data_IF_591354665231
#
_entry.id   IF_591354665231
#
_cell.length_a   1.000
_cell.length_b   1.000
_cell.length_c   1.000
_cell.angle_alpha   90.00
_cell.angle_beta   90.00
_cell.angle_gamma   90.00
#
_symmetry.space_group_name_H-M   'P 1'
#
loop_
_entity.id
_entity.type
_entity.pdbx_description
1 polymer ?
#
# COMPACT_ATOMS: atom_id res chain seq x y z
N UNK A 1 -92.59 -102.81 -57.25
CA UNK A 1 -94.09 -102.36 -57.45
C UNK A 1 -94.07 -101.07 -56.00
N UNK A 2 -94.62 -100.40 -55.83
CA UNK A 2 -95.15 -99.09 -55.27
C UNK A 2 -94.05 -98.92 -54.71
N UNK A 3 -93.04 -97.62 -54.50
CA UNK A 3 -94.10 -95.68 -54.65
C UNK A 3 -93.95 -95.55 -53.28
N UNK A 4 -93.16 -94.80 -52.66
CA UNK A 4 -93.18 -93.09 -51.91
C UNK A 4 -94.17 -92.72 -51.05
N UNK A 5 -92.90 -92.48 -49.92
CA UNK A 5 -93.33 -91.17 -49.47
C UNK A 5 -92.60 -90.42 -48.51
N UNK A 6 -92.14 -89.22 -48.69
CA UNK A 6 -91.35 -88.04 -47.63
C UNK A 6 -90.17 -88.32 -47.32
N UNK A 7 -89.19 -86.94 -47.72
CA UNK A 7 -88.21 -86.44 -47.50
C UNK A 7 -88.22 -85.49 -46.70
N UNK A 8 -87.40 -85.32 -46.04
CA UNK A 8 -87.21 -83.93 -44.86
C UNK A 8 -87.35 -84.50 -43.30
N UNK A 9 -85.97 -84.47 -42.79
CA UNK A 9 -85.76 -83.52 -41.28
C UNK A 9 -84.34 -84.32 -41.15
N UNK A 10 -83.12 -83.68 -42.06
CA UNK A 10 -81.87 -83.64 -41.72
C UNK A 10 -80.96 -82.83 -41.88
N UNK A 11 -81.55 -81.12 -41.29
CA UNK A 11 -80.63 -79.84 -41.06
C UNK A 11 -80.42 -79.38 -40.01
N UNK A 12 -81.80 -80.29 -38.77
CA UNK A 12 -81.49 -79.64 -37.91
C UNK A 12 -80.78 -79.96 -36.73
N UNK A 13 -79.99 -80.92 -36.84
CA UNK A 13 -79.43 -81.65 -35.65
C UNK A 13 -77.83 -81.27 -36.14
N UNK A 14 -77.54 -80.99 -37.11
CA UNK A 14 -76.21 -81.23 -37.21
C UNK A 14 -75.66 -79.51 -37.04
N UNK A 15 -76.73 -78.70 -37.42
CA UNK A 15 -76.38 -77.47 -37.11
C UNK A 15 -76.24 -77.31 -35.61
N UNK A 16 -77.10 -77.99 -34.58
CA UNK A 16 -77.16 -77.92 -33.34
C UNK A 16 -75.94 -78.60 -32.29
N UNK A 17 -75.63 -79.77 -32.88
CA UNK A 17 -74.25 -80.37 -32.48
C UNK A 17 -72.79 -79.59 -33.58
N UNK A 18 -73.22 -78.97 -34.00
CA UNK A 18 -72.31 -77.93 -34.31
C UNK A 18 -71.93 -77.11 -33.42
N UNK A 19 -72.96 -76.53 -32.79
CA UNK A 19 -73.16 -75.34 -32.20
C UNK A 19 -73.02 -75.59 -30.66
N UNK A 20 -73.21 -77.12 -30.54
CA UNK A 20 -72.51 -77.49 -29.09
C UNK A 20 -71.32 -77.81 -28.90
N UNK A 21 -70.68 -78.83 -30.36
CA UNK A 21 -69.06 -78.46 -30.34
C UNK A 21 -68.35 -77.07 -30.41
N UNK A 22 -68.53 -76.19 -30.76
CA UNK A 22 -68.48 -74.87 -30.87
C UNK A 22 -68.27 -74.41 -29.75
N UNK A 23 -69.55 -74.38 -28.68
CA UNK A 23 -69.59 -74.34 -27.16
C UNK A 23 -68.94 -75.21 -26.08
N UNK A 24 -68.62 -76.30 -26.76
CA UNK A 24 -67.79 -77.14 -25.90
C UNK A 24 -66.54 -76.83 -26.06
N UNK A 25 -66.21 -76.54 -27.41
CA UNK A 25 -64.58 -75.86 -27.71
C UNK A 25 -64.08 -74.77 -27.19
N UNK A 26 -65.31 -73.82 -26.55
CA UNK A 26 -65.22 -72.52 -26.40
C UNK A 26 -64.90 -72.94 -24.86
N UNK A 27 -65.43 -73.77 -24.15
CA UNK A 27 -65.54 -74.44 -23.05
C UNK A 27 -64.33 -74.74 -22.69
N UNK A 28 -63.38 -75.63 -23.57
CA UNK A 28 -62.31 -76.13 -23.17
C UNK A 28 -60.86 -75.34 -23.66
N UNK A 29 -60.63 -74.76 -24.22
CA UNK A 29 -59.86 -73.30 -24.59
C UNK A 29 -60.07 -72.58 -23.13
N UNK A 30 -61.08 -72.53 -22.51
CA UNK A 30 -61.21 -71.55 -20.96
C UNK A 30 -60.81 -72.23 -19.75
N UNK A 31 -59.68 -73.01 -19.77
CA UNK A 31 -58.80 -73.90 -18.62
C UNK A 31 -57.39 -74.28 -19.15
N UNK A 32 -56.76 -73.22 -18.46
CA UNK A 32 -55.39 -72.70 -17.70
C UNK A 32 -54.38 -72.77 -18.47
N UNK A 33 -54.73 -73.30 -20.23
CA UNK A 33 -53.83 -72.58 -21.01
C UNK A 33 -52.84 -71.36 -21.29
N UNK A 34 -53.00 -70.35 -21.13
CA UNK A 34 -52.97 -68.73 -21.10
C UNK A 34 -52.66 -68.15 -19.73
N UNK A 35 -52.65 -68.55 -18.84
CA UNK A 35 -52.51 -68.07 -17.33
C UNK A 35 -51.15 -67.72 -17.01
N UNK A 36 -49.79 -68.59 -17.50
CA UNK A 36 -48.58 -68.49 -17.32
C UNK A 36 -48.44 -66.99 -18.43
N UNK A 37 -48.81 -67.12 -19.57
CA UNK A 37 -48.48 -65.87 -20.57
C UNK A 37 -48.86 -64.38 -20.11
N UNK A 38 -50.15 -64.21 -19.66
CA UNK A 38 -50.71 -63.43 -18.77
C UNK A 38 -49.91 -62.93 -17.85
N UNK A 39 -49.27 -63.72 -16.47
CA UNK A 39 -48.44 -63.27 -15.68
C UNK A 39 -47.19 -63.33 -16.30
N UNK A 40 -46.62 -63.59 -17.44
CA UNK A 40 -45.40 -63.17 -17.82
C UNK A 40 -45.75 -61.32 -18.33
N UNK A 41 -47.21 -61.15 -18.84
CA UNK A 41 -46.98 -59.94 -19.01
C UNK A 41 -47.45 -58.76 -17.78
N UNK A 42 -47.94 -59.37 -17.06
CA UNK A 42 -48.60 -58.48 -15.74
C UNK A 42 -46.54 -58.07 -15.49
N UNK A 43 -45.54 -59.35 -15.29
CA UNK A 43 -44.63 -59.00 -15.00
C UNK A 43 -43.83 -57.93 -16.22
N UNK A 44 -43.66 -57.71 -17.24
CA UNK A 44 -43.61 -57.28 -18.03
C UNK A 44 -43.82 -55.54 -17.81
N UNK A 45 -45.06 -55.55 -17.80
CA UNK A 45 -45.96 -54.14 -17.69
C UNK A 45 -45.19 -53.59 -16.00
N UNK A 46 -45.16 -54.12 -15.37
CA UNK A 46 -44.55 -53.64 -13.71
C UNK A 46 -42.95 -53.58 -13.93
N UNK A 47 -42.23 -54.42 -15.14
CA UNK A 47 -40.59 -53.59 -15.04
C UNK A 47 -41.24 -52.51 -16.04
N UNK A 48 -41.50 -51.99 -17.01
CA UNK A 48 -41.29 -51.84 -18.25
C UNK A 48 -41.88 -49.69 -16.66
N UNK A 49 -42.86 -50.09 -15.97
CA UNK A 49 -43.34 -49.19 -15.15
C UNK A 49 -41.81 -48.72 -13.91
N UNK A 50 -41.56 -49.64 -13.61
CA UNK A 50 -40.70 -49.74 -12.90
C UNK A 50 -39.23 -48.45 -13.16
N UNK A 51 -38.94 -49.10 -14.58
CA UNK A 51 -37.90 -48.52 -15.27
C UNK A 51 -38.58 -46.70 -15.70
N UNK A 52 -39.76 -46.65 -15.76
CA UNK A 52 -40.04 -45.43 -16.05
C UNK A 52 -40.07 -44.49 -15.10
N UNK A 53 -40.25 -44.96 -14.04
CA UNK A 53 -40.45 -44.19 -12.57
C UNK A 53 -38.59 -44.20 -12.20
N UNK A 54 -37.94 -45.75 -12.97
CA UNK A 54 -36.30 -45.01 -12.53
C UNK A 54 -35.85 -43.88 -13.36
N UNK A 55 -36.79 -43.70 -14.47
CA UNK A 55 -35.85 -42.52 -15.36
C UNK A 55 -36.63 -41.57 -14.84
N UNK A 56 -38.02 -41.30 -14.55
CA UNK A 56 -38.49 -40.14 -14.05
C UNK A 56 -37.32 -39.26 -12.68
N UNK A 57 -37.76 -40.41 -12.09
CA UNK A 57 -36.34 -39.74 -10.68
C UNK A 57 -35.22 -39.36 -11.50
N UNK A 58 -34.52 -40.08 -12.29
CA UNK A 58 -33.31 -40.02 -12.72
C UNK A 58 -33.11 -38.61 -13.72
N UNK A 59 -34.26 -38.16 -14.35
CA UNK A 59 -34.31 -36.94 -15.12
C UNK A 59 -34.41 -35.88 -14.23
N UNK A 60 -35.33 -35.91 -12.88
CA UNK A 60 -35.36 -34.55 -11.83
C UNK A 60 -33.77 -34.81 -11.23
N UNK A 61 -33.42 -35.61 -10.69
CA UNK A 61 -31.96 -35.63 -10.18
C UNK A 61 -30.78 -35.28 -10.77
N UNK A 62 -30.58 -35.55 -12.52
CA UNK A 62 -29.88 -35.25 -13.63
C UNK A 62 -29.89 -33.54 -13.39
N UNK A 63 -31.59 -33.32 -14.12
CA UNK A 63 -31.87 -31.78 -14.16
C UNK A 63 -31.59 -30.86 -12.54
N UNK A 64 -31.75 -31.24 -11.67
CA UNK A 64 -31.49 -29.93 -10.31
C UNK A 64 -29.73 -30.24 -10.20
N UNK A 65 -29.33 -31.36 -9.81
CA UNK A 65 -27.71 -31.27 -9.99
C UNK A 65 -26.70 -30.76 -10.96
N UNK A 66 -27.11 -30.75 -12.46
CA UNK A 66 -26.75 -29.81 -13.23
C UNK A 66 -26.64 -28.17 -12.65
N UNK A 67 -28.11 -27.81 -12.21
CA UNK A 67 -28.31 -26.59 -12.30
C UNK A 67 -27.37 -25.76 -11.25
N UNK A 68 -27.88 -26.94 -9.91
CA UNK A 68 -27.10 -26.67 -8.60
C UNK A 68 -25.84 -26.30 -8.77
N UNK A 69 -24.95 -27.65 -9.76
CA UNK A 69 -23.30 -26.98 -10.23
C UNK A 69 -23.30 -26.25 -10.45
N UNK A 70 -23.72 -25.73 -12.15
CA UNK A 70 -23.73 -24.86 -12.75
C UNK A 70 -23.59 -22.86 -11.90
N UNK A 71 -25.15 -23.04 -11.39
CA UNK A 71 -24.76 -22.15 -10.20
C UNK A 71 -23.82 -22.02 -9.06
N UNK A 72 -23.33 -22.89 -8.71
CA UNK A 72 -22.00 -22.95 -7.89
C UNK A 72 -20.41 -22.78 -8.84
N UNK A 73 -20.45 -23.39 -9.97
CA UNK A 73 -19.47 -22.81 -10.76
C UNK A 73 -19.41 -21.30 -11.32
N UNK A 74 -20.87 -20.88 -11.31
CA UNK A 74 -20.64 -19.26 -11.76
C UNK A 74 -20.43 -18.59 -10.49
N UNK A 75 -20.70 -19.01 -9.31
CA UNK A 75 -20.38 -18.09 -7.84
C UNK A 75 -18.82 -18.54 -7.54
N UNK A 76 -18.50 -19.67 -7.72
CA UNK A 76 -17.04 -19.25 -7.59
C UNK A 76 -16.51 -18.99 -8.85
N UNK A 77 -16.49 -19.03 -10.26
CA UNK A 77 -16.21 -18.19 -11.12
C UNK A 77 -15.64 -16.40 -10.89
N UNK A 78 -17.79 -16.28 -10.09
CA UNK A 78 -16.94 -14.47 -9.51
C UNK A 78 -16.36 -14.32 -8.65
N UNK A 79 -16.19 -14.98 -7.67
CA UNK A 79 -15.78 -15.34 -6.49
C UNK A 79 -13.71 -14.88 -6.93
N UNK A 80 -13.55 -16.36 -7.77
CA UNK A 80 -12.09 -15.82 -8.16
C UNK A 80 -11.70 -14.53 -8.97
N UNK A 81 -13.09 -14.52 -9.68
CA UNK A 81 -12.48 -12.61 -10.62
C UNK A 81 -12.57 -11.77 -9.64
N UNK A 82 -13.26 -11.82 -8.74
CA UNK A 82 -13.67 -10.76 -7.50
C UNK A 82 -12.05 -10.38 -6.77
N UNK A 83 -11.45 -11.57 -6.22
CA UNK A 83 -10.09 -11.53 -5.49
C UNK A 83 -8.93 -11.62 -6.77
N UNK A 84 -9.31 -11.48 -8.08
CA UNK A 84 -8.48 -11.32 -9.36
C UNK A 84 -8.15 -9.75 -8.95
N UNK A 85 -9.45 -8.92 -9.44
CA UNK A 85 -9.52 -7.68 -8.84
C UNK A 85 -8.82 -6.93 -7.49
N UNK A 86 -8.97 -7.67 -6.65
CA UNK A 86 -8.75 -7.50 -5.08
C UNK A 86 -7.10 -7.55 -5.16
N UNK A 87 -6.57 -8.30 -5.52
CA UNK A 87 -4.66 -8.86 -5.85
C UNK A 87 -4.60 -7.82 -6.59
N UNK A 88 -5.10 -6.90 -7.45
CA UNK A 88 -4.78 -6.18 -8.59
C UNK A 88 -5.00 -4.72 -7.73
N UNK A 89 -5.81 -4.41 -7.44
CA UNK A 89 -5.97 -3.24 -6.88
C UNK A 89 -4.83 -3.58 -5.47
N UNK A 90 -4.85 -3.98 -4.65
CA UNK A 90 -3.32 -4.28 -3.21
C UNK A 90 -2.53 -4.41 -3.84
N UNK A 91 -1.95 -4.83 -4.81
CA UNK A 91 -0.64 -5.03 -5.78
C UNK A 91 -0.29 -3.39 -5.75
N UNK A 92 -0.88 -2.61 -6.54
CA UNK A 92 -0.94 -1.10 -6.93
C UNK A 92 -1.19 -0.54 -5.49
N UNK A 93 -1.90 -0.37 -4.68
CA UNK A 93 -1.72 0.09 -3.21
C UNK A 93 -0.60 0.14 -2.59
N UNK A 94 0.33 -1.39 -2.30
CA UNK A 94 1.48 -1.12 -2.13
C UNK A 94 2.46 -1.12 -2.61
N UNK A 95 2.48 -0.50 -4.10
CA UNK A 95 3.90 -0.12 -4.71
C UNK A 95 3.68 1.33 -4.35
N UNK A 96 2.54 1.55 -4.54
CA UNK A 96 1.86 3.23 -4.15
C UNK A 96 2.59 3.83 -3.02
N UNK A 97 2.09 2.54 -1.76
CA UNK A 97 2.58 3.24 -0.35
C UNK A 97 4.09 2.99 -0.21
N UNK A 98 4.70 2.12 -1.08
CA UNK A 98 6.57 1.97 -1.07
C UNK A 98 7.04 3.08 -1.89
N UNK A 99 6.27 3.80 -2.49
CA UNK A 99 6.94 4.82 -3.34
C UNK A 99 6.86 6.04 -2.52
N UNK A 100 5.88 6.08 -1.73
CA UNK A 100 5.51 7.32 -0.77
C UNK A 100 6.64 7.12 0.59
N UNK A 101 6.69 6.02 0.61
CA UNK A 101 7.60 5.37 1.71
C UNK A 101 8.92 6.18 1.75
N UNK A 102 9.70 5.88 0.35
CA UNK A 102 10.91 6.45 -0.27
C UNK A 102 11.15 7.45 -0.12
N UNK A 103 9.66 8.18 -0.61
CA UNK A 103 10.13 9.59 -0.93
C UNK A 103 10.06 10.35 0.41
N UNK A 104 9.38 10.15 1.73
CA UNK A 104 9.61 10.08 2.76
C UNK A 104 11.13 9.83 3.58
N UNK A 105 11.43 8.76 3.37
CA UNK A 105 12.66 8.48 3.67
C UNK A 105 14.11 9.35 3.51
N UNK A 106 13.60 9.62 1.67
CA UNK A 106 14.96 10.54 1.47
C UNK A 106 14.55 12.20 1.98
N UNK A 107 13.23 12.51 2.09
CA UNK A 107 12.69 13.90 2.24
C UNK A 107 13.49 13.81 4.21
N UNK A 108 13.46 13.02 5.08
CA UNK A 108 14.32 13.23 6.15
C UNK A 108 15.52 13.21 5.93
N UNK A 109 16.36 12.06 5.24
CA UNK A 109 17.53 12.27 4.91
C UNK A 109 17.68 13.62 4.21
N UNK A 110 17.80 14.48 3.67
CA UNK A 110 17.73 15.99 2.89
C UNK A 110 17.46 16.44 4.28
N UNK A 111 16.65 16.74 4.96
CA UNK A 111 16.12 17.55 6.17
C UNK A 111 17.67 17.33 7.03
N UNK A 112 18.06 16.12 7.36
CA UNK A 112 18.92 15.84 8.09
C UNK A 112 20.43 16.38 7.82
N UNK A 113 20.74 16.50 6.71
CA UNK A 113 21.58 17.08 6.16
C UNK A 113 21.67 18.49 5.96
N UNK A 114 20.44 18.92 5.68
CA UNK A 114 20.38 20.47 5.82
C UNK A 114 20.76 20.81 7.07
N UNK A 115 20.13 20.95 8.07
CA UNK A 115 20.02 20.84 9.57
C UNK A 115 22.24 20.75 10.15
N UNK A 116 22.43 20.06 9.43
CA UNK A 116 24.15 19.52 9.97
C UNK A 116 24.96 20.55 9.03
N UNK A 117 24.57 20.81 7.73
CA UNK A 117 25.12 22.04 7.00
C UNK A 117 24.99 23.37 7.61
N UNK A 118 24.09 23.52 8.31
CA UNK A 118 23.37 25.13 8.48
C UNK A 118 24.22 24.75 10.46
N UNK A 119 24.04 24.01 10.71
CA UNK A 119 25.02 23.55 12.08
C UNK A 119 26.19 24.03 12.44
N UNK A 120 26.83 23.90 11.01
CA UNK A 120 28.46 23.56 10.49
C UNK A 120 28.47 25.13 10.36
N UNK A 121 27.78 26.04 9.60
CA UNK A 121 27.76 27.25 9.17
C UNK A 121 27.69 28.46 10.17
N UNK A 122 26.67 27.89 10.90
CA UNK A 122 26.75 28.90 12.33
C UNK A 122 27.48 28.78 13.25
N UNK A 123 28.46 27.62 13.16
CA UNK A 123 29.63 27.39 14.52
C UNK A 123 30.59 28.43 13.12
N UNK A 124 30.55 28.51 12.17
CA UNK A 124 32.02 28.77 11.53
C UNK A 124 31.79 30.58 11.39
N UNK A 125 30.44 31.04 11.21
CA UNK A 125 29.93 32.28 11.44
C UNK A 125 30.24 32.76 12.89
N UNK A 126 29.77 31.73 13.66
CA UNK A 126 29.72 32.84 15.19
C UNK A 126 31.30 32.70 15.57
N UNK A 127 32.07 32.24 15.11
CA UNK A 127 33.45 31.78 15.59
C UNK A 127 34.16 33.22 14.67
N UNK A 128 34.28 33.40 13.50
CA UNK A 128 34.32 34.82 12.98
C UNK A 128 33.63 36.27 13.25
N UNK A 129 32.74 36.28 13.91
CA UNK A 129 31.72 37.09 14.36
C UNK A 129 32.36 37.11 16.59
N UNK A 130 33.33 36.29 16.81
CA UNK A 130 33.73 36.51 18.31
C UNK A 130 35.23 37.01 17.85
N UNK A 131 35.92 36.62 16.78
CA UNK A 131 37.93 37.13 16.20
C UNK A 131 37.20 38.56 15.84
N UNK A 132 36.12 38.97 15.24
CA UNK A 132 35.63 40.31 14.92
C UNK A 132 35.82 41.38 16.20
N UNK A 133 34.70 40.71 16.81
CA UNK A 133 34.32 41.30 18.05
C UNK A 133 35.62 41.81 19.39
N UNK A 134 36.49 40.39 19.13
CA UNK A 134 37.74 40.73 19.93
C UNK A 134 38.76 42.05 19.30
N UNK A 135 38.86 41.82 17.42
CA UNK A 135 39.50 42.59 16.94
C UNK A 135 39.51 44.04 17.15
N UNK A 136 38.00 44.28 17.38
CA UNK A 136 37.61 45.76 17.28
C UNK A 136 37.30 46.25 18.70
N UNK A 137 37.42 45.47 19.69
CA UNK A 137 37.64 45.69 21.00
C UNK A 137 38.81 46.20 21.71
N UNK A 138 39.76 45.46 20.84
CA UNK A 138 41.59 45.66 20.70
C UNK A 138 41.56 46.75 20.19
N UNK A 139 41.35 47.13 19.20
CA UNK A 139 41.43 47.99 18.09
C UNK A 139 41.13 49.73 18.87
N UNK A 140 40.08 49.39 19.20
CA UNK A 140 39.38 50.77 20.16
C UNK A 140 39.88 50.94 21.58
N UNK A 141 40.33 49.91 21.99
CA UNK A 141 41.28 50.23 23.20
C UNK A 141 42.59 51.07 22.49
N UNK A 142 43.60 50.70 22.10
CA UNK A 142 44.48 51.34 21.44
C UNK A 142 44.26 52.37 20.96
N UNK A 143 42.83 52.92 20.15
CA UNK A 143 42.48 54.38 19.81
C UNK A 143 42.54 55.11 20.74
N UNK A 144 41.80 54.32 22.14
CA UNK A 144 41.23 55.27 23.31
C UNK A 144 42.97 55.44 24.09
N UNK A 145 43.54 54.27 24.10
CA UNK A 145 44.89 54.47 24.27
C UNK A 145 45.80 56.00 24.07
N UNK A 146 45.89 55.93 22.28
CA UNK A 146 46.24 56.59 21.95
C UNK A 146 46.27 58.43 22.03
N UNK A 147 44.29 58.35 21.95
CA UNK A 147 43.62 59.44 22.18
C UNK A 147 44.31 59.85 23.40
N UNK A 148 44.26 59.07 24.67
CA UNK A 148 44.35 60.08 26.07
C UNK A 148 45.87 60.27 26.06
N UNK A 149 46.91 59.00 25.41
CA UNK A 149 48.41 59.62 25.08
C UNK A 149 48.70 61.54 24.06
N UNK A 150 47.78 61.62 22.81
CA UNK A 150 47.58 62.84 22.60
C UNK A 150 47.12 63.77 23.08
N UNK A 151 46.49 63.24 24.49
CA UNK A 151 45.49 64.34 25.27
C UNK A 151 46.73 64.90 26.24
N UNK A 152 47.86 63.97 26.99
CA UNK A 152 48.50 64.32 27.52
C UNK A 152 49.42 65.71 27.45
N UNK A 153 49.74 66.31 25.88
CA UNK A 153 50.50 66.47 25.29
C UNK A 153 49.68 67.99 24.43
N UNK A 154 48.74 68.05 24.08
CA UNK A 154 47.99 68.85 23.22
C UNK A 154 46.88 69.58 24.22
N UNK A 155 45.78 68.60 25.28
CA UNK A 155 44.92 68.71 26.31
C UNK A 155 45.15 68.40 27.59
N UNK A 156 46.16 69.15 28.18
CA UNK A 156 46.60 68.52 29.66
C UNK A 156 44.85 67.91 30.83
N UNK A 157 44.04 68.51 30.66
CA UNK A 157 42.86 68.92 31.10
C UNK A 157 42.17 67.86 31.37
N UNK A 158 42.35 67.02 29.85
CA UNK A 158 41.26 65.79 29.51
C UNK A 158 42.36 65.10 29.75
N UNK A 159 43.96 64.57 30.09
CA UNK A 159 44.81 63.64 30.18
C UNK A 159 44.57 62.78 31.08
N UNK A 160 43.67 61.64 31.39
CA UNK A 160 43.84 60.60 32.35
C UNK A 160 44.83 59.65 32.62
N UNK A 161 45.99 60.06 33.93
CA UNK A 161 47.27 59.06 34.10
C UNK A 161 46.26 57.14 34.18
N UNK A 162 47.34 56.49 33.45
CA UNK A 162 47.06 55.42 33.62
C UNK A 162 46.70 55.19 34.93
N UNK A 163 46.01 53.87 35.38
CA UNK A 163 46.38 53.45 36.62
C UNK A 163 47.56 52.94 37.27
N UNK A 164 47.93 53.44 38.19
CA UNK A 164 49.08 53.01 39.01
C UNK A 164 49.01 51.08 39.20
N UNK A 165 49.96 50.69 38.49
CA UNK A 165 49.65 49.70 38.95
C UNK A 165 50.17 48.92 40.55
N UNK A 166 49.41 48.61 41.22
CA UNK A 166 49.11 48.26 42.29
C UNK A 166 50.61 46.96 42.44
N UNK A 167 51.74 47.24 42.76
CA UNK A 167 52.89 46.47 43.17
C UNK A 167 52.67 45.11 43.64
N UNK A 168 52.64 44.06 43.67
CA UNK A 168 52.36 43.15 44.40
C UNK A 168 53.05 43.35 46.06
N UNK A 169 52.60 42.40 46.62
CA UNK A 169 53.77 42.54 48.18
C UNK A 169 55.45 42.33 47.96
N UNK A 170 55.37 41.18 46.62
CA UNK A 170 56.66 40.73 46.58
C UNK A 170 57.37 42.20 46.16
N UNK A 171 56.89 42.65 45.24
CA UNK A 171 57.98 43.90 44.37
C UNK A 171 57.70 45.25 45.04
N UNK A 172 56.66 45.58 45.95
CA UNK A 172 56.76 46.75 46.70
C UNK A 172 57.86 45.85 47.99
N UNK A 173 58.10 45.37 48.64
CA UNK A 173 59.01 44.68 49.25
C UNK A 173 60.59 45.12 48.21
N UNK A 174 60.94 44.65 47.31
CA UNK A 174 62.36 45.02 46.31
C UNK A 174 62.52 46.54 46.22
N UNK A 175 61.45 47.38 45.89
CA UNK A 175 61.40 48.65 45.95
C UNK A 175 61.55 49.60 47.15
N UNK A 176 61.04 48.69 48.86
CA UNK A 176 61.27 49.04 49.77
C UNK A 176 62.63 48.86 50.26
N UNK A 177 63.57 47.92 49.90
CA UNK A 177 64.76 47.97 50.25
C UNK A 177 66.04 48.54 49.47
N UNK A 178 65.79 49.52 48.31
CA UNK A 178 66.34 50.13 47.65
C UNK A 178 66.48 49.80 46.24
N UNK A 179 65.68 48.56 46.12
CA UNK A 179 65.87 47.84 44.51
C UNK A 179 65.28 48.59 43.57
N UNK A 180 65.41 48.83 41.88
CA UNK A 180 64.15 49.46 41.09
C UNK A 180 63.89 48.20 40.73
N UNK A 181 62.24 49.24 40.94
CA UNK A 181 61.35 48.24 40.44
C UNK A 181 62.00 48.01 38.61
N UNK A 182 61.04 46.43 38.56
CA UNK A 182 61.40 46.05 36.86
C UNK A 182 60.92 47.17 36.21
N UNK A 183 61.21 47.26 34.75
CA UNK A 183 61.24 48.30 34.46
C UNK A 183 60.01 47.70 33.58
N UNK A 184 58.69 48.84 33.50
CA UNK A 184 57.23 49.37 32.76
C UNK A 184 58.21 48.55 31.59
N UNK A 185 57.35 47.48 30.99
CA UNK A 185 56.98 47.29 29.98
C UNK A 185 56.59 48.23 29.03
N UNK A 186 57.06 48.33 28.32
CA UNK A 186 56.29 49.76 27.14
C UNK A 186 54.62 49.27 26.88
N UNK A 187 53.52 50.02 27.14
CA UNK A 187 52.60 49.84 26.67
C UNK A 187 52.28 49.10 24.99
N UNK A 188 52.66 48.60 24.71
CA UNK A 188 53.04 47.70 23.20
C UNK A 188 52.44 46.37 23.06
N UNK A 189 51.88 45.44 24.07
CA UNK A 189 51.54 44.01 24.25
C UNK A 189 49.91 44.29 24.84
N UNK A 190 48.98 43.93 23.61
CA UNK A 190 47.39 43.70 24.36
C UNK A 190 47.91 42.62 25.58
N UNK A 191 47.00 42.63 26.85
CA UNK A 191 47.41 41.45 27.57
C UNK A 191 45.96 41.29 26.94
N UNK A 192 47.11 39.35 27.00
CA UNK A 192 45.93 38.37 26.40
C UNK A 192 45.99 37.84 24.99
N UNK A 193 46.71 38.59 24.08
CA UNK A 193 46.60 38.16 22.89
C UNK A 193 48.22 37.77 22.14
N UNK A 194 49.18 37.77 23.02
CA UNK A 194 50.33 37.48 22.28
C UNK A 194 51.60 38.54 21.06
N UNK A 195 50.13 39.11 20.43
CA UNK A 195 50.73 39.97 19.61
C UNK A 195 51.68 41.36 20.26
N UNK A 196 53.00 41.28 19.64
CA UNK A 196 54.00 42.18 19.85
C UNK A 196 54.20 43.11 18.46
N UNK A 197 54.02 43.96 18.83
CA UNK A 197 54.03 45.35 18.04
C UNK A 197 55.42 45.65 17.51
N UNK A 198 56.55 44.98 17.42
CA UNK A 198 57.80 44.89 17.22
C UNK A 198 58.43 43.75 16.72
N UNK A 199 58.25 43.63 14.94
CA UNK A 199 58.89 43.03 14.19
C UNK A 199 60.24 43.52 14.48
N UNK A 200 61.27 42.56 14.99
CA UNK A 200 62.86 43.25 15.04
C UNK A 200 63.22 42.58 13.84
N UNK A 201 63.34 43.59 13.11
CA UNK A 201 64.41 43.18 11.56
C UNK A 201 65.91 43.43 12.79
N UNK A 202 66.01 42.56 13.17
CA UNK A 202 67.62 42.70 13.85
C UNK A 202 68.55 42.87 12.57
N UNK A 203 69.05 44.50 12.04
CA UNK A 203 70.63 44.21 11.44
C UNK A 203 71.63 44.55 12.24
N UNK A 204 72.86 43.94 12.67
CA UNK A 204 74.18 43.86 13.33
C UNK A 204 74.79 45.48 14.35
N UNK A 205 74.79 45.11 15.49
CA UNK A 205 75.16 45.85 16.95
C UNK A 205 76.80 45.81 16.16
N UNK A 206 77.65 46.76 16.29
CA UNK A 206 78.83 46.92 16.95
C UNK A 206 78.55 48.54 16.65
N UNK A 207 79.47 49.62 17.40
CA UNK A 207 80.24 49.26 18.71
C UNK A 207 80.11 50.21 19.91
N UNK A 208 80.33 50.37 21.06
CA UNK A 208 80.71 51.13 22.10
C UNK A 208 81.01 52.78 22.33
N UNK A 209 80.54 53.60 22.57
CA UNK A 209 81.18 54.50 22.96
C UNK A 209 79.91 55.17 24.00
N UNK A 210 80.86 55.96 25.56
CA UNK A 210 79.34 56.46 26.31
C UNK A 210 79.19 58.36 26.06
N UNK A 211 78.29 58.73 26.51
CA UNK A 211 77.41 59.85 25.89
C UNK A 211 77.62 60.93 25.96
N UNK A 212 77.42 61.86 24.67
CA UNK A 212 78.20 62.95 24.77
C UNK A 212 76.89 63.58 25.21
N UNK A 213 76.90 65.12 25.84
CA UNK A 213 75.76 65.90 26.31
C UNK A 213 74.51 66.52 25.11
N UNK A 214 73.61 66.62 25.37
CA UNK A 214 72.75 66.75 24.13
C UNK A 214 72.61 68.36 23.72
N UNK A 215 72.95 68.66 22.09
CA UNK A 215 73.12 70.31 21.55
C UNK A 215 71.54 70.71 22.20
N UNK A 216 71.96 71.63 22.51
CA UNK A 216 70.48 72.58 22.48
C UNK A 216 70.47 73.48 21.35
N UNK A 217 69.09 72.86 20.67
CA UNK A 217 68.40 73.24 19.69
C UNK A 217 67.57 72.81 18.50
N UNK A 218 66.21 72.42 19.33
CA UNK A 218 64.93 72.47 18.66
C UNK A 218 63.81 73.51 18.99
N UNK A 219 64.26 74.75 18.86
CA UNK A 219 62.79 75.25 19.41
C UNK A 219 61.86 75.13 19.33
N UNK A 220 61.01 74.95 20.40
CA UNK A 220 59.75 74.66 20.63
C UNK A 220 58.82 74.30 19.22
N UNK A 221 58.22 73.18 18.91
CA UNK A 221 57.54 72.83 18.38
C UNK A 221 55.93 73.73 18.60
N UNK A 222 56.26 74.79 17.53
CA UNK A 222 54.88 75.80 18.30
C UNK A 222 53.85 74.80 18.03
N UNK A 223 52.64 75.36 19.31
CA UNK A 223 51.46 74.91 20.18
C UNK A 223 50.82 75.27 18.19
N UNK A 224 50.73 74.72 17.32
CA UNK A 224 49.56 74.12 16.67
C UNK A 224 48.30 73.81 17.09
N UNK A 225 47.36 73.94 18.25
CA UNK A 225 46.47 73.51 18.54
C UNK A 225 45.48 73.16 17.88
N UNK A 226 45.43 74.28 16.80
CA UNK A 226 43.93 73.98 15.82
C UNK A 226 44.13 72.77 14.83
N UNK A 227 45.48 72.16 14.34
CA UNK A 227 45.98 71.41 13.70
C UNK A 227 45.58 70.07 14.42
N UNK A 228 45.71 69.87 15.66
CA UNK A 228 46.02 68.70 16.62
C UNK A 228 44.55 68.11 16.81
N UNK A 229 43.54 69.21 17.20
CA UNK A 229 42.53 68.78 17.79
C UNK A 229 41.49 68.02 16.55
N UNK A 230 41.44 68.38 14.64
CA UNK A 230 41.37 67.54 13.98
C UNK A 230 41.67 65.99 14.31
N UNK A 231 43.17 65.22 14.28
CA UNK A 231 43.02 64.38 14.40
C UNK A 231 42.51 63.67 15.73
N UNK A 232 42.29 64.62 16.87
CA UNK A 232 41.68 63.86 18.16
C UNK A 232 40.28 63.32 17.82
N UNK A 233 39.77 64.19 16.78
CA UNK A 233 38.41 64.36 16.19
C UNK A 233 38.11 63.29 15.06
N UNK A 234 39.48 62.63 14.65
CA UNK A 234 39.38 61.99 13.47
C UNK A 234 39.35 60.21 14.52
N UNK A 235 40.33 60.44 15.34
CA UNK A 235 40.11 59.48 16.28
C UNK A 235 39.06 58.81 16.95
N UNK A 236 38.33 59.73 17.06
CA UNK A 236 36.86 59.40 18.11
C UNK A 236 36.01 59.23 17.05
N UNK A 237 35.83 59.63 15.59
CA UNK A 237 35.01 59.48 14.51
C UNK A 237 35.62 57.69 14.43
N UNK A 238 36.39 57.49 14.58
CA UNK A 238 37.37 56.09 14.39
C UNK A 238 36.73 55.34 15.12
N UNK A 239 36.44 55.53 16.69
CA UNK A 239 36.00 54.89 17.69
C UNK A 239 34.14 54.59 17.53
N UNK A 240 34.04 55.43 17.11
CA UNK A 240 32.90 55.77 16.85
C UNK A 240 31.87 54.70 15.68
N UNK A 241 33.01 54.61 14.57
CA UNK A 241 32.73 53.66 13.96
C UNK A 241 33.05 52.11 13.71
N UNK A 242 33.72 52.03 14.86
CA UNK A 242 34.48 50.71 15.75
C UNK A 242 32.77 50.67 16.64
N UNK A 243 32.60 51.46 17.24
CA UNK A 243 31.17 51.11 18.28
C UNK A 243 29.90 50.66 17.34
N UNK A 244 30.03 51.43 15.80
CA UNK A 244 28.77 51.31 15.29
C UNK A 244 28.96 49.55 14.57
N UNK A 245 30.11 49.48 14.13
CA UNK A 245 30.57 47.84 13.43
C UNK A 245 29.93 47.09 14.57
N UNK A 246 30.59 47.43 15.77
CA UNK A 246 30.30 45.74 17.00
C UNK A 246 29.22 46.11 17.31
N UNK A 247 28.39 46.97 17.17
CA UNK A 247 26.81 46.85 17.43
C UNK A 247 25.61 46.60 16.25
N UNK A 248 26.27 46.61 15.11
CA UNK A 248 25.93 46.05 14.10
C UNK A 248 25.98 44.43 14.09
N UNK A 249 26.98 44.10 14.10
CA UNK A 249 27.40 42.73 14.30
C UNK A 249 26.80 42.41 15.07
N UNK A 250 26.67 42.62 16.56
CA UNK A 250 26.00 41.84 17.61
C UNK A 250 24.47 42.06 17.29
N UNK A 251 23.74 42.90 16.27
CA UNK A 251 22.78 42.95 16.19
C UNK A 251 21.96 41.66 14.85
N UNK A 252 23.15 41.73 13.73
CA UNK A 252 23.16 40.32 12.87
C UNK A 252 23.44 39.01 13.46
N UNK A 253 24.05 38.93 14.92
CA UNK A 253 24.30 37.70 15.30
C UNK A 253 22.79 37.36 16.07
N UNK A 254 22.56 38.14 16.29
CA UNK A 254 21.02 37.91 17.04
C UNK A 254 20.26 37.64 16.41
N UNK A 255 20.11 38.15 15.37
CA UNK A 255 19.25 37.66 14.43
C UNK A 255 19.42 36.61 13.70
N UNK A 256 20.82 36.58 13.40
CA UNK A 256 21.10 34.74 12.52
C UNK A 256 21.06 33.48 13.81
N UNK A 257 21.35 34.06 14.91
CA UNK A 257 21.20 33.11 16.20
C UNK A 257 19.69 32.90 16.41
N UNK A 258 18.68 33.81 16.36
CA UNK A 258 17.25 33.46 16.40
C UNK A 258 16.42 32.43 15.14
N UNK A 259 16.96 32.87 13.96
CA UNK A 259 16.73 32.29 12.18
C UNK A 259 16.94 31.30 12.57
N UNK A 260 18.39 30.76 13.36
CA UNK A 260 18.56 29.52 13.51
C UNK A 260 18.61 28.38 14.72
N UNK A 261 17.77 29.24 15.78
CA UNK A 261 16.60 28.48 16.63
C UNK A 261 15.40 28.16 16.04
N UNK A 262 14.43 28.77 15.37
CA UNK A 262 13.20 28.96 14.64
C UNK A 262 13.76 27.84 13.43
N UNK A 263 14.79 27.90 12.77
CA UNK A 263 14.84 26.96 11.56
C UNK A 263 15.16 25.21 12.36
N UNK A 264 16.18 25.49 13.67
CA UNK A 264 16.01 23.96 14.27
C UNK A 264 14.73 23.32 14.99
N UNK A 265 14.18 24.42 15.37
CA UNK A 265 12.66 23.83 15.64
C UNK A 265 11.49 23.04 14.64
N UNK A 266 11.50 24.11 13.79
CA UNK A 266 10.68 23.79 12.46
C UNK A 266 11.11 22.07 11.91
N UNK A 267 12.55 22.14 12.17
CA UNK A 267 13.41 21.11 11.35
C UNK A 267 12.83 19.64 12.15
N UNK A 268 12.87 19.70 13.72
CA UNK A 268 12.68 18.95 14.46
C UNK A 268 10.98 18.34 14.80
N UNK A 269 10.18 19.49 14.68
CA UNK A 269 8.86 19.18 14.16
C UNK A 269 8.82 18.53 12.99
N UNK A 270 9.28 19.00 11.90
CA UNK A 270 9.08 18.50 10.40
C UNK A 270 9.52 16.94 10.60
N UNK A 271 10.64 16.68 10.93
CA UNK A 271 11.53 15.33 11.34
C UNK A 271 10.15 14.61 12.44
N UNK A 272 9.59 15.12 13.44
CA UNK A 272 8.48 14.40 14.09
C UNK A 272 7.59 13.80 13.16
N UNK A 273 7.06 14.75 12.57
CA UNK A 273 5.69 14.21 11.43
C UNK A 273 6.00 13.40 10.22
N UNK A 274 7.33 13.66 9.80
CA UNK A 274 7.10 12.86 8.40
C UNK A 274 7.71 11.64 9.61
N UNK A 275 8.56 11.15 10.11
CA UNK A 275 8.90 10.09 10.96
C UNK A 275 7.38 9.07 11.88
N UNK A 276 6.57 10.01 12.05
CA UNK A 276 5.13 9.31 12.48
C UNK A 276 4.41 8.86 10.91
N UNK A 277 4.32 9.58 10.18
CA UNK A 277 3.46 9.56 8.80
C UNK A 277 4.60 8.31 7.70
N UNK A 278 5.83 7.72 8.41
CA UNK A 278 6.81 6.69 8.00
C UNK A 278 5.74 5.52 8.35
N UNK A 279 6.05 5.70 9.76
CA UNK A 279 5.29 4.57 10.33
C UNK A 279 3.84 4.15 10.20
N UNK A 280 3.10 5.11 10.18
CA UNK A 280 1.18 4.94 10.14
C UNK A 280 1.34 4.08 8.59
N UNK A 281 1.96 5.00 7.19
CA UNK A 281 2.47 4.64 5.90
C UNK A 281 2.97 3.28 5.94
N UNK A 282 3.96 2.63 6.87
CA UNK A 282 4.36 1.16 6.58
C UNK A 282 3.80 0.27 7.17
N UNK A 283 2.75 0.47 8.62
CA UNK A 283 1.35 -0.05 8.93
C UNK A 283 0.44 -0.48 8.08
N UNK A 284 -0.05 0.39 7.04
CA UNK A 284 -1.04 0.56 6.23
C UNK A 284 -0.44 -0.61 4.70
N UNK A 285 1.02 -0.68 4.59
CA UNK A 285 1.36 -1.28 3.33
C UNK A 285 1.52 -2.36 3.96
N UNK A 286 1.92 -2.77 5.41
CA UNK A 286 2.10 -4.40 5.96
C UNK A 286 0.23 -4.49 5.76
N UNK A 287 -0.61 -3.62 6.38
CA UNK A 287 -1.90 -4.47 6.45
C UNK A 287 -1.90 -4.84 5.26
N UNK A 288 -1.94 -3.90 3.60
CA UNK A 288 -2.69 -4.27 2.38
C UNK A 288 -1.39 -5.87 2.13
N UNK A 289 -0.24 -5.90 2.56
CA UNK A 289 0.45 -6.83 2.22
C UNK A 289 -0.20 -8.20 2.55
N UNK A 290 -1.00 -8.28 3.62
CA UNK A 290 -1.64 -8.90 4.72
C UNK A 290 -2.89 -9.50 3.97
N UNK A 291 -3.32 -8.84 3.38
CA UNK A 291 -5.03 -8.39 2.87
C UNK A 291 -4.24 -9.57 1.06
N UNK A 292 -3.32 -8.60 0.61
CA UNK A 292 -3.23 -9.32 -1.01
C UNK A 292 -2.92 -10.94 -0.36
N UNK A 293 -2.09 -11.35 0.68
CA UNK A 293 -1.74 -12.41 1.09
C UNK A 293 -3.30 -13.72 1.24
N UNK A 294 -3.85 -13.02 1.77
CA UNK A 294 -5.03 -13.75 2.09
C UNK A 294 -5.94 -13.69 1.18
N UNK A 295 -6.08 -12.30 -0.01
CA UNK A 295 -6.65 -12.79 -1.12
C UNK A 295 -6.14 -13.68 -2.21
N UNK A 296 -5.15 -13.58 -1.94
CA UNK A 296 -4.38 -14.82 -2.83
C UNK A 296 -4.57 -16.17 -2.15
N UNK A 297 -4.42 -16.52 -0.88
CA UNK A 297 -5.32 -17.87 -0.56
C UNK A 297 -6.88 -18.00 -0.85
N UNK A 298 -7.21 -17.29 -0.85
CA UNK A 298 -8.97 -17.17 -0.90
C UNK A 298 -9.38 -17.46 -2.58
N UNK A 299 -8.23 -16.70 -3.30
CA UNK A 299 -8.18 -17.13 -4.99
C UNK A 299 -8.12 -18.43 -4.98
N UNK A 300 -7.36 -19.25 -4.70
CA UNK A 300 -6.58 -20.18 -4.78
C UNK A 300 -7.53 -21.31 -4.21
N UNK A 301 -8.00 -20.96 -2.90
CA UNK A 301 -8.95 -22.00 -2.95
C UNK A 301 -9.96 -22.17 -3.04
N UNK A 302 -10.63 -21.05 -3.67
CA UNK A 302 -11.72 -20.64 -4.89
C UNK A 302 -11.43 -21.39 -5.98
N UNK A 303 -10.10 -20.98 -6.60
CA UNK A 303 -10.06 -21.95 -7.70
C UNK A 303 -9.75 -23.35 -7.85
N UNK A 304 -9.53 -24.05 -6.79
CA UNK A 304 -9.65 -25.49 -6.34
C UNK A 304 -10.85 -26.58 -6.08
N UNK A 305 -11.85 -25.37 -5.44
CA UNK A 305 -13.52 -25.69 -5.85
C UNK A 305 -13.91 -25.87 -6.89
N UNK A 306 -13.24 -24.59 -8.06
CA UNK A 306 -14.05 -24.50 -9.31
C UNK A 306 -13.53 -25.63 -10.27
N UNK A 307 -12.32 -25.60 -10.17
CA UNK A 307 -11.80 -27.22 -10.80
C UNK A 307 -12.31 -28.24 -10.04
N UNK A 308 -12.54 -28.50 -8.95
CA UNK A 308 -13.69 -29.76 -8.45
C UNK A 308 -15.05 -29.79 -8.97
N UNK A 309 -15.79 -28.70 -9.19
CA UNK A 309 -16.91 -28.34 -9.68
C UNK A 309 -17.29 -28.88 -11.03
N UNK A 310 -16.32 -28.19 -11.95
CA UNK A 310 -15.98 -28.05 -13.23
C UNK A 310 -16.13 -29.88 -13.59
N UNK A 311 -15.27 -30.72 -12.83
CA UNK A 311 -14.89 -31.68 -13.18
C UNK A 311 -15.96 -32.26 -12.35
N UNK A 312 -16.84 -32.42 -11.40
CA UNK A 312 -18.56 -32.97 -10.84
C UNK A 312 -19.46 -32.56 -12.50
N UNK A 313 -19.52 -31.19 -12.52
CA UNK A 313 -20.15 -31.14 -14.29
C UNK A 313 -19.72 -31.80 -14.48
N UNK A 314 -18.92 -32.14 -15.33
CA UNK A 314 -18.07 -33.19 -16.64
C UNK A 314 -19.05 -34.87 -16.51
N UNK A 315 -18.43 -34.72 -15.30
CA UNK A 315 -19.32 -36.23 -14.52
C UNK A 315 -20.63 -36.40 -14.89
N UNK A 316 -21.37 -35.38 -14.37
CA UNK A 316 -23.04 -35.53 -14.38
C UNK A 316 -23.44 -34.79 -16.09
N UNK A 317 -22.63 -34.52 -16.83
CA UNK A 317 -22.89 -34.90 -18.58
C UNK A 317 -22.51 -35.95 -18.55
N UNK A 318 -21.71 -36.64 -18.05
CA UNK A 318 -21.48 -37.98 -18.53
C UNK A 318 -22.92 -39.49 -18.65
N UNK A 319 -22.93 -39.33 -17.36
CA UNK A 319 -24.63 -39.91 -16.62
C UNK A 319 -25.48 -39.23 -16.94
N UNK A 320 -25.96 -38.13 -17.84
CA UNK A 320 -27.22 -37.72 -17.68
C UNK A 320 -27.64 -36.98 -18.90
N UNK A 321 -26.94 -36.62 -19.58
CA UNK A 321 -26.97 -35.75 -21.31
C UNK A 321 -27.52 -36.89 -22.23
N UNK A 322 -27.48 -37.78 -22.16
CA UNK A 322 -27.76 -39.33 -22.72
C UNK A 322 -29.68 -39.81 -22.28
N UNK A 323 -29.76 -39.19 -21.13
CA UNK A 323 -31.12 -39.84 -20.22
C UNK A 323 -32.13 -38.35 -20.79
N UNK A 324 -31.49 -37.28 -20.72
CA UNK A 324 -32.04 -36.08 -21.09
C UNK A 324 -32.51 -35.84 -22.48
N UNK A 325 -31.69 -36.10 -23.26
CA UNK A 325 -31.91 -35.80 -24.74
C UNK A 325 -32.88 -37.35 -25.11
N UNK A 326 -32.33 -38.09 -24.36
CA UNK A 326 -33.69 -39.55 -25.11
C UNK A 326 -35.01 -39.48 -24.73
N UNK A 327 -35.26 -38.93 -22.98
CA UNK A 327 -36.15 -38.94 -22.15
C UNK A 327 -37.51 -39.16 -22.90
N UNK A 328 -37.74 -38.11 -23.41
CA UNK A 328 -38.96 -37.63 -24.39
C UNK A 328 -39.30 -39.62 -25.41
N UNK A 329 -38.33 -39.81 -26.23
CA UNK A 329 -38.66 -40.62 -26.68
C UNK A 329 -38.73 -42.28 -25.88
N UNK A 330 -37.86 -42.71 -24.89
CA UNK A 330 -37.95 -43.55 -24.04
C UNK A 330 -39.41 -43.51 -23.58
N UNK A 331 -39.97 -42.58 -23.06
CA UNK A 331 -41.12 -42.23 -22.39
C UNK A 331 -42.37 -42.73 -23.61
N UNK A 332 -42.12 -42.34 -24.77
CA UNK A 332 -42.95 -42.50 -25.73
C UNK A 332 -42.83 -44.55 -26.33
N UNK A 333 -41.94 -44.73 -25.96
CA UNK A 333 -42.15 -45.98 -26.59
C UNK A 333 -42.52 -47.09 -25.46
N UNK A 334 -41.96 -46.59 -24.12
CA UNK A 334 -42.32 -47.13 -23.17
C UNK A 334 -43.96 -47.28 -23.07
N UNK A 335 -44.27 -45.86 -23.06
CA UNK A 335 -45.98 -46.00 -23.04
C UNK A 335 -46.79 -46.51 -24.15
N UNK A 336 -46.10 -46.66 -25.79
CA UNK A 336 -46.43 -47.53 -26.82
C UNK A 336 -46.25 -49.00 -26.47
N UNK A 337 -45.05 -49.91 -25.97
CA UNK A 337 -45.28 -50.93 -25.37
C UNK A 337 -46.18 -51.55 -24.42
N UNK A 338 -46.36 -50.92 -23.47
CA UNK A 338 -46.76 -50.65 -22.24
C UNK A 338 -47.99 -51.09 -22.80
N UNK A 339 -49.09 -49.88 -23.80
CA UNK A 339 -50.08 -50.39 -24.90
C UNK A 339 -50.59 -51.79 -24.89
N UNK A 340 -49.61 -51.75 -26.02
CA UNK A 340 -49.61 -52.82 -26.81
C UNK A 340 -49.68 -54.51 -25.99
N UNK A 341 -49.13 -54.46 -24.77
CA UNK A 341 -48.64 -55.31 -24.01
C UNK A 341 -50.28 -55.61 -23.17
N UNK A 342 -50.87 -54.51 -22.76
CA UNK A 342 -52.25 -54.61 -22.23
C UNK A 342 -53.00 -55.08 -23.60
N UNK A 343 -52.83 -54.58 -24.68
CA UNK A 343 -54.28 -54.76 -25.57
C UNK A 343 -54.26 -56.08 -25.74
N UNK A 344 -52.53 -57.00 -25.97
CA UNK A 344 -52.52 -58.32 -26.04
C UNK A 344 -52.81 -59.24 -25.43
N UNK A 345 -52.66 -58.63 -23.28
CA UNK A 345 -53.40 -59.61 -22.10
C UNK A 345 -54.54 -59.31 -22.49
N UNK A 346 -55.89 -58.05 -23.09
CA UNK A 346 -57.32 -58.11 -23.44
C UNK A 346 -57.26 -59.60 -24.34
N UNK A 347 -56.76 -59.69 -25.11
CA UNK A 347 -57.24 -60.35 -26.67
C UNK A 347 -56.70 -62.14 -25.11
N UNK A 348 -55.70 -62.05 -24.80
CA UNK A 348 -55.58 -62.86 -24.59
C UNK A 348 -56.44 -63.77 -23.40
N UNK A 349 -57.44 -62.62 -22.24
CA UNK A 349 -58.02 -62.77 -21.37
C UNK A 349 -59.64 -62.98 -21.77
N UNK A 350 -59.47 -63.21 -23.45
CA UNK A 350 -60.80 -63.64 -23.84
C UNK A 350 -61.97 -62.16 -24.06
N UNK A 351 -61.45 -60.50 -24.09
CA UNK A 351 -61.68 -60.11 -24.49
C UNK A 351 -62.03 -60.16 -26.09
N UNK A 352 -62.77 -60.11 -26.87
CA UNK A 352 -63.38 -60.24 -28.07
C UNK A 352 -63.24 -59.23 -29.12
N UNK A 353 -62.11 -58.64 -29.49
CA UNK A 353 -61.65 -57.64 -30.32
C UNK A 353 -62.69 -58.24 -31.75
N UNK A 354 -63.27 -58.86 -32.30
CA UNK A 354 -63.41 -59.90 -33.44
C UNK A 354 -64.87 -58.87 -33.49
N UNK A 355 -65.20 -58.72 -33.54
CA UNK A 355 -66.83 -57.83 -33.58
C UNK A 355 -66.32 -56.31 -34.14
N UNK A 356 -65.44 -55.75 -34.67
CA UNK A 356 -65.37 -54.22 -35.12
C UNK A 356 -65.01 -54.46 -36.74
N UNK A 357 -65.00 -55.70 -37.38
CA UNK A 357 -64.29 -55.73 -38.56
C UNK A 357 -65.72 -56.39 -39.87
N UNK A 358 -67.18 -56.25 -39.18
CA UNK A 358 -67.77 -56.79 -40.08
C UNK A 358 -69.06 -55.95 -40.16
N UNK A 359 -68.83 -53.95 -40.84
CA UNK A 359 -70.19 -53.54 -40.80
C UNK A 359 -69.56 -53.04 -41.63
N UNK A 360 -69.32 -53.51 -43.29
CA UNK A 360 -69.13 -52.96 -44.56
C UNK A 360 -70.31 -53.96 -45.93
N UNK A 361 -70.88 -52.94 -46.46
CA UNK A 361 -71.66 -53.04 -47.21
C UNK A 361 -73.69 -52.68 -46.66
N UNK A 362 -74.41 -51.82 -47.61
CA UNK A 362 -73.96 -51.66 -49.28
C UNK A 362 -74.13 -50.53 -49.52
N UNK A 363 -73.52 -49.79 -50.57
CA UNK A 363 -73.77 -48.74 -51.47
C UNK A 363 -74.86 -49.19 -52.27
N UNK A 364 -75.71 -48.30 -52.65
CA UNK A 364 -76.51 -48.49 -54.01
C UNK A 364 -77.55 -46.88 -54.09
N UNK A 365 -76.99 -46.11 -55.19
CA UNK A 365 -77.57 -45.46 -55.89
C UNK A 365 -79.22 -45.30 -56.10
N UNK A 366 -79.67 -43.97 -55.91
CA UNK A 366 -80.21 -43.14 -56.99
C UNK A 366 -80.87 -41.54 -56.61
N UNK A 367 -80.37 -41.09 -57.48
CA UNK A 367 -80.63 -40.03 -58.04
C UNK A 367 -82.42 -39.37 -57.59
N UNK A 368 -82.58 -38.36 -57.38
CA UNK A 368 -83.26 -37.41 -57.95
C UNK A 368 -83.05 -35.98 -56.87
#
# INVERSE_FOLDING_TARGET
RAAQLAAGHGGRRANIDLIALVLAGKKALNRGGFDKVIKMIDTMLKVLKTEQDDDDHKKEYCSEQLDLADDKKKGLARSVSDQEHAIASAKEGVAALADEIAALEKGIQQLDKSVAEATEQRKQENLEFKELMASDAAAKELLTFAKNRLNKFYNPALYKPPAKRELSTEDRIVVNFGGTAPPTPAPGGIAGTGVTVFAQVSAHRQARDAPAPPPETWDAYAKKSQETTGVVAMIDLLIKDMDKEMTEAETEEKDAQADYEVMMQDSAEKRATDSSALRDKAAAKAGLEGDLTTAEEEKAAAGKELMATLKYIQSLHSECDWLLQYFDVRKEARAGEADSLKRAKSVLSGADYSLLQTKSRGFLEQSH
#
